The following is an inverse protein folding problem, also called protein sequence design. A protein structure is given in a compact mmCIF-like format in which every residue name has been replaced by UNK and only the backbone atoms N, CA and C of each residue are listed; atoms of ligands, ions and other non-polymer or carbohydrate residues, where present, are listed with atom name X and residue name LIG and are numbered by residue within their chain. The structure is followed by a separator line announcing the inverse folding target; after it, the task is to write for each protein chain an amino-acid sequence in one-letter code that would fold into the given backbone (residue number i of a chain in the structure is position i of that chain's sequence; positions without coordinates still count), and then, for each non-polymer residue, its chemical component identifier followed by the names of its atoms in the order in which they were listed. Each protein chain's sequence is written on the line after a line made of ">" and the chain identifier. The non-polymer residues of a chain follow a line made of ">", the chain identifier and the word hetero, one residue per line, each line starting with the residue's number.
data_IF_440069797211
#
_entry.id   IF_440069797211
#
_cell.length_a   1.000
_cell.length_b   1.000
_cell.length_c   1.000
_cell.angle_alpha   90.00
_cell.angle_beta   90.00
_cell.angle_gamma   90.00
#
_symmetry.space_group_name_H-M   'P 1'
#
loop_
_entity.id
_entity.type
_entity.pdbx_description
1 polymer ?
#
# COMPACT_ATOMS: atom_id res chain seq x y z
N UNK A 1 -25.80 10.84 -11.52
CA UNK A 1 -24.85 9.46 -11.04
C UNK A 1 -25.13 9.36 -9.44
N UNK A 2 -24.92 8.00 -9.54
CA UNK A 2 -25.10 7.35 -8.05
C UNK A 2 -23.94 7.84 -7.45
N UNK A 3 -24.18 7.45 -5.61
CA UNK A 3 -22.63 8.08 -4.81
C UNK A 3 -21.82 6.79 -4.75
N UNK A 4 -22.02 5.52 -5.57
CA UNK A 4 -21.15 4.20 -5.60
C UNK A 4 -20.00 4.59 -6.64
N UNK A 5 -20.82 5.28 -7.73
CA UNK A 5 -19.95 5.79 -9.14
C UNK A 5 -18.73 6.67 -8.83
N UNK A 6 -19.26 8.31 -7.85
CA UNK A 6 -18.53 8.71 -7.43
C UNK A 6 -17.32 8.06 -6.98
N UNK A 7 -17.70 7.27 -5.74
CA UNK A 7 -16.54 6.57 -4.54
C UNK A 7 -15.50 5.91 -5.46
N UNK A 8 -16.06 4.75 -6.79
CA UNK A 8 -15.04 4.08 -7.58
C UNK A 8 -14.16 5.17 -7.81
N UNK A 9 -14.75 6.07 -8.67
CA UNK A 9 -13.87 7.23 -9.40
C UNK A 9 -12.52 7.63 -8.33
N UNK A 10 -13.41 7.71 -6.89
CA UNK A 10 -11.65 8.47 -6.00
C UNK A 10 -10.96 7.45 -5.49
N UNK A 11 -11.58 6.40 -5.32
CA UNK A 11 -10.48 5.14 -5.13
C UNK A 11 -9.62 4.55 -5.96
N UNK A 12 -9.96 5.02 -7.17
CA UNK A 12 -9.09 4.54 -8.32
C UNK A 12 -7.93 5.70 -8.44
N UNK A 13 -8.36 7.02 -8.24
CA UNK A 13 -7.41 7.80 -8.43
C UNK A 13 -6.25 7.86 -7.03
N UNK A 14 -6.75 7.39 -5.78
CA UNK A 14 -5.91 7.34 -4.92
C UNK A 14 -5.22 6.29 -5.20
N UNK A 15 -5.64 5.37 -5.76
CA UNK A 15 -4.55 3.88 -5.94
C UNK A 15 -4.06 4.48 -7.23
N UNK A 16 -3.72 4.93 -7.85
CA UNK A 16 -3.16 5.80 -9.33
C UNK A 16 -2.17 6.56 -8.63
N UNK A 17 -2.73 7.29 -7.92
CA UNK A 17 -1.83 8.10 -7.09
C UNK A 17 -0.35 7.41 -6.34
N UNK A 18 -1.02 6.28 -5.63
CA UNK A 18 0.09 5.74 -4.79
C UNK A 18 1.10 5.02 -5.68
N UNK A 19 1.09 4.20 -7.00
CA UNK A 19 1.27 3.51 -8.22
C UNK A 19 2.71 4.76 -8.89
N UNK A 20 1.60 5.65 -8.87
CA UNK A 20 2.78 7.34 -9.09
C UNK A 20 3.67 7.64 -8.28
N UNK A 21 3.97 7.61 -7.52
CA UNK A 21 4.78 7.58 -5.92
C UNK A 21 6.00 6.76 -6.05
N UNK A 22 5.06 5.27 -6.09
CA UNK A 22 5.73 4.24 -6.08
C UNK A 22 7.51 4.21 -7.16
N UNK A 23 6.35 4.46 -8.10
CA UNK A 23 7.55 4.32 -9.36
C UNK A 23 8.76 5.75 -9.81
N UNK A 24 8.13 6.98 -9.01
CA UNK A 24 8.73 8.21 -8.49
C UNK A 24 10.16 7.69 -7.21
N UNK A 25 9.33 7.22 -6.31
CA UNK A 25 10.96 6.14 -5.36
C UNK A 25 11.83 5.65 -6.62
N UNK A 26 10.94 4.31 -7.12
CA UNK A 26 11.95 3.89 -7.77
C UNK A 26 13.00 4.26 -8.76
N UNK A 27 12.55 5.51 -9.36
CA UNK A 27 13.29 6.30 -10.07
C UNK A 27 14.42 7.18 -9.47
N UNK A 28 13.73 8.35 -8.60
CA UNK A 28 14.46 8.67 -7.25
C UNK A 28 15.78 7.60 -7.08
N UNK A 29 15.50 6.69 -6.62
CA UNK A 29 16.32 5.84 -5.83
C UNK A 29 17.72 5.25 -7.43
N UNK A 30 17.62 4.81 -8.41
CA UNK A 30 18.00 4.79 -9.60
C UNK A 30 18.94 5.64 -9.50
N UNK A 31 18.26 7.07 -9.35
CA UNK A 31 19.28 8.37 -10.33
C UNK A 31 19.85 8.60 -9.35
N UNK A 32 19.78 8.78 -8.45
CA UNK A 32 20.07 9.52 -7.07
C UNK A 32 20.61 8.93 -5.56
N UNK A 33 20.00 7.57 -5.38
CA UNK A 33 20.14 6.32 -4.32
C UNK A 33 19.45 6.56 -3.54
N UNK A 34 18.89 5.39 -2.65
CA UNK A 34 17.93 5.13 -2.15
C UNK A 34 17.92 6.36 -0.62
N UNK A 35 19.35 6.90 -0.09
CA UNK A 35 19.02 7.49 0.64
C UNK A 35 19.09 8.91 0.38
N UNK A 36 18.58 9.83 -0.90
CA UNK A 36 18.87 11.30 -1.29
C UNK A 36 17.30 11.50 -0.99
N UNK A 37 17.12 12.85 -0.60
CA UNK A 37 15.94 13.51 0.16
C UNK A 37 14.99 13.35 -0.92
N UNK A 38 14.92 13.24 -2.40
CA UNK A 38 14.05 12.87 -3.81
C UNK A 38 13.60 11.04 -3.54
N UNK A 39 14.32 10.44 -3.32
CA UNK A 39 13.91 9.41 -2.67
C UNK A 39 13.25 8.76 -1.81
N UNK A 40 13.40 9.27 -0.56
CA UNK A 40 13.10 9.64 0.96
C UNK A 40 11.48 9.99 0.64
N UNK A 41 11.51 11.20 0.11
CA UNK A 41 10.22 12.02 0.30
C UNK A 41 9.05 11.48 -0.65
N UNK A 42 9.29 10.61 -1.63
CA UNK A 42 8.57 9.99 -2.90
C UNK A 42 7.72 8.57 -1.94
N UNK A 43 8.75 8.22 -1.65
CA UNK A 43 8.57 6.61 0.18
C UNK A 43 7.60 7.07 0.45
N UNK A 44 7.69 8.25 1.18
CA UNK A 44 7.17 8.98 2.67
C UNK A 44 5.62 9.23 2.29
N UNK A 45 5.73 9.89 0.71
CA UNK A 45 4.21 9.93 0.23
C UNK A 45 3.99 9.49 -0.18
N UNK A 46 4.01 7.84 -0.68
CA UNK A 46 3.36 6.77 -1.27
C UNK A 46 3.65 5.91 0.59
N UNK A 47 4.02 5.92 1.13
CA UNK A 47 3.22 5.28 2.35
C UNK A 47 2.13 5.95 3.17
N UNK A 48 2.29 7.48 2.98
CA UNK A 48 1.15 8.13 3.51
C UNK A 48 -0.16 7.96 2.93
N UNK A 49 -0.14 8.21 1.54
CA UNK A 49 -1.49 7.86 0.64
C UNK A 49 -1.96 6.14 1.13
N UNK A 50 -1.49 4.95 1.15
CA UNK A 50 -1.35 3.60 1.78
C UNK A 50 -2.26 4.13 3.03
N UNK A 51 -1.39 5.02 4.16
CA UNK A 51 -2.12 4.66 4.98
C UNK A 51 -3.66 5.56 4.58
N UNK A 52 -4.02 6.61 3.73
CA UNK A 52 -4.99 6.87 4.09
C UNK A 52 -6.38 6.59 2.62
N UNK A 53 -6.00 5.25 2.24
CA UNK A 53 -6.22 4.40 1.08
C UNK A 53 -7.13 3.26 2.39
N UNK A 54 -6.49 2.97 3.29
CA UNK A 54 -6.66 2.28 4.38
C UNK A 54 -7.48 2.39 5.34
N UNK A 55 -7.66 3.71 5.51
CA UNK A 55 -8.65 4.64 6.55
C UNK A 55 -9.66 5.12 6.33
N UNK A 56 -9.37 5.73 4.79
CA UNK A 56 -10.72 5.57 3.99
C UNK A 56 -11.41 4.40 3.51
N UNK A 57 -10.95 3.40 2.95
CA UNK A 57 -11.60 2.67 2.36
C UNK A 57 -11.59 1.51 3.24
N UNK A 58 -12.05 1.01 4.43
CA UNK A 58 -11.39 0.11 5.23
C UNK A 58 -12.08 -1.14 4.67
N UNK A 59 -13.62 -1.34 4.38
CA UNK A 59 -14.36 -1.67 3.55
C UNK A 59 -14.20 -2.84 2.42
N UNK A 60 -13.14 -2.29 1.44
CA UNK A 60 -12.28 -2.08 0.47
C UNK A 60 -11.28 -2.56 -0.40
N UNK A 61 -10.44 -2.37 0.96
CA UNK A 61 -9.00 -2.64 1.06
C UNK A 61 -8.65 -3.42 2.53
N UNK A 62 -7.33 -4.51 2.38
CA UNK A 62 -6.61 -4.67 3.68
C UNK A 62 -5.33 -5.08 3.75
N UNK A 63 -4.14 -5.24 4.58
CA UNK A 63 -2.93 -6.12 4.73
C UNK A 63 -3.19 -7.38 4.31
N UNK A 64 -2.40 -7.96 3.98
CA UNK A 64 -1.99 -9.26 3.54
C UNK A 64 -0.31 -9.54 4.03
N UNK A 65 0.31 -9.95 4.83
CA UNK A 65 1.82 -10.63 4.42
C UNK A 65 2.13 -11.08 3.41
N UNK A 66 2.75 -10.50 2.53
CA UNK A 66 3.69 -11.24 1.40
C UNK A 66 4.67 -12.14 1.92
N UNK A 67 4.19 -13.34 1.68
CA UNK A 67 5.41 -14.62 2.24
C UNK A 67 6.20 -15.08 0.67
N UNK A 68 5.85 -14.16 -0.23
CA UNK A 68 6.89 -14.79 -1.62
C UNK A 68 7.69 -14.05 -1.39
N UNK A 69 7.67 -12.73 -0.82
CA UNK A 69 8.48 -11.21 -0.75
C UNK A 69 10.10 -11.42 0.33
N UNK A 70 10.93 -12.98 0.65
CA UNK A 70 11.49 -12.93 1.93
C UNK A 70 12.00 -11.76 2.36
N UNK A 71 12.58 -11.87 3.51
CA UNK A 71 13.16 -10.76 4.38
C UNK A 71 14.65 -10.86 4.10
N UNK A 72 14.92 -12.23 3.29
CA UNK A 72 16.10 -12.36 2.63
C UNK A 72 16.49 -11.17 1.20
N UNK A 73 15.46 -11.12 0.38
CA UNK A 73 15.47 -10.31 -0.25
C UNK A 73 15.32 -8.73 -0.62
N UNK A 74 14.11 -8.22 0.23
CA UNK A 74 13.99 -7.11 0.96
C UNK A 74 14.48 -6.49 1.90
N UNK A 75 15.10 -7.37 2.96
CA UNK A 75 16.07 -6.98 3.76
C UNK A 75 14.65 -6.92 5.40
N UNK A 76 13.32 -6.74 4.49
CA UNK A 76 12.70 -6.41 5.93
C UNK A 76 10.99 -7.07 5.55
N UNK A 77 10.28 -7.83 6.23
CA UNK A 77 8.39 -7.79 5.73
C UNK A 77 7.53 -6.89 5.23
N UNK A 78 7.02 -7.79 4.44
CA UNK A 78 6.46 -6.64 3.69
C UNK A 78 4.93 -6.68 3.83
N UNK A 79 3.90 -6.21 3.97
CA UNK A 79 2.52 -6.11 3.76
C UNK A 79 2.53 -5.43 2.51
N UNK A 80 1.31 -6.40 1.57
CA UNK A 80 0.48 -6.15 0.23
C UNK A 80 -0.36 -5.63 0.55
N UNK A 81 -0.71 -4.21 0.12
CA UNK A 81 -2.14 -3.54 0.39
C UNK A 81 -3.01 -3.73 -0.98
N UNK A 82 -3.98 -4.84 -0.16
CA UNK A 82 -4.70 -5.57 -1.74
C UNK A 82 -6.10 -4.81 -1.30
N UNK A 83 -6.66 -4.89 -2.49
CA UNK A 83 -7.98 -4.40 -3.00
C UNK A 83 -8.91 -5.72 -3.10
N UNK A 84 -10.13 -5.08 -2.42
CA UNK A 84 -10.90 -6.39 -2.15
C UNK A 84 -11.63 -6.08 -3.69
N UNK A 85 -11.94 -5.57 -4.52
CA UNK A 85 -11.90 -5.54 -5.73
C UNK A 85 -11.39 -5.27 -6.66
N UNK A 86 -10.75 -5.98 -7.56
CA UNK A 86 -9.75 -5.47 -8.94
C UNK A 86 -10.05 -3.79 -9.26
N UNK A 87 -8.99 -3.17 -8.86
CA UNK A 87 -9.18 -1.63 -9.61
C UNK A 87 -8.37 -1.44 -11.20
N UNK A 88 -9.06 -1.46 -12.38
CA UNK A 88 -8.21 -1.61 -13.54
C UNK A 88 -7.52 -3.34 -14.11
N UNK A 89 -6.52 -3.59 -13.50
CA UNK A 89 -5.92 -4.30 -14.08
C UNK A 89 -4.68 -4.77 -12.60
N UNK A 90 -5.36 -4.06 -11.30
CA UNK A 90 -4.23 -4.28 -10.51
C UNK A 90 -5.35 -4.75 -9.32
N UNK A 91 -4.41 -6.01 -8.37
CA UNK A 91 -4.91 -6.11 -7.25
C UNK A 91 -4.77 -5.96 -5.97
N UNK A 92 -3.82 -4.90 -5.72
CA UNK A 92 -3.23 -4.10 -4.63
C UNK A 92 -2.65 -3.12 -4.98
N UNK A 93 -2.62 -1.73 -3.83
CA UNK A 93 -1.74 -0.60 -4.48
C UNK A 93 -0.38 -0.68 -3.44
N UNK A 94 -0.02 -1.54 -4.46
CA UNK A 94 1.48 -1.45 -3.70
C UNK A 94 1.74 -2.45 -2.61
N UNK A 95 3.21 -2.85 -2.21
CA UNK A 95 3.87 -2.75 -0.86
C UNK A 95 4.26 -2.12 0.23
N UNK A 96 4.22 -1.91 1.25
CA UNK A 96 4.27 -1.63 2.26
C UNK A 96 5.20 -2.14 3.59
N UNK A 97 6.31 -1.32 4.10
CA UNK A 97 7.06 -2.74 5.09
C UNK A 97 6.19 -2.44 6.20
N UNK A 98 6.03 -3.50 6.80
CA UNK A 98 5.58 -4.03 8.08
C UNK A 98 6.14 -2.91 9.32
N UNK A 99 7.19 -2.71 9.18
CA UNK A 99 7.71 -1.61 10.34
C UNK A 99 7.41 -0.15 10.03
N UNK A 100 6.99 0.19 8.73
CA UNK A 100 6.49 1.43 8.13
C UNK A 100 4.72 1.21 8.68
N UNK A 101 3.88 0.32 8.13
CA UNK A 101 3.04 0.29 8.52
C UNK A 101 2.83 0.76 9.94
N UNK A 102 3.73 -0.25 10.83
CA UNK A 102 3.04 -0.07 12.49
C UNK A 102 3.93 0.99 13.10
N UNK A 103 4.42 1.97 12.18
CA UNK A 103 4.86 3.34 12.51
C UNK A 103 3.20 4.77 12.26
N UNK A 104 3.31 4.14 11.39
CA UNK A 104 1.58 4.92 10.83
C UNK A 104 0.18 4.49 11.46
N UNK A 105 0.01 3.57 11.54
CA UNK A 105 -1.06 2.83 11.85
C UNK A 105 -0.91 2.70 13.63
N UNK A 106 -1.80 2.65 14.32
CA UNK A 106 -2.14 2.01 15.72
C UNK A 106 -2.22 0.58 15.65
N UNK A 107 -1.78 -0.23 16.83
CA UNK A 107 -2.25 -1.33 16.39
C UNK A 107 -3.65 -2.20 16.40
N UNK A 108 -4.96 -1.19 17.07
CA UNK A 108 -5.74 -1.85 16.76
C UNK A 108 -6.41 -1.54 15.22
N UNK A 109 -6.18 -0.40 14.42
CA UNK A 109 -6.51 -0.37 12.83
C UNK A 109 -5.63 -1.98 11.95
N UNK A 110 -4.67 -1.97 12.80
CA UNK A 110 -3.73 -2.90 12.10
C UNK A 110 -4.20 -4.09 12.67
N UNK A 111 -4.99 -4.75 13.14
CA UNK A 111 -5.51 -5.94 13.71
C UNK A 111 -6.95 -6.28 12.88
N UNK A 112 -7.62 -4.74 12.64
CA UNK A 112 -8.72 -4.70 11.55
C UNK A 112 -8.59 -4.82 10.29
N UNK A 113 -7.59 -4.36 10.17
CA UNK A 113 -7.47 -4.22 8.56
C UNK A 113 -6.09 -5.14 8.10
N UNK A 114 -5.73 -6.28 8.71
CA UNK A 114 -5.28 -7.66 8.83
C UNK A 114 -6.06 -8.99 8.43
N UNK A 115 -6.25 -9.14 6.62
CA UNK A 115 -7.33 -10.29 6.79
C UNK A 115 -6.31 -11.51 7.08
N UNK A 116 -6.74 -11.75 8.29
CA UNK A 116 -6.48 -13.78 8.18
C UNK A 116 -6.24 -14.35 7.21
N UNK A 117 -5.71 -14.75 6.48
CA UNK A 117 -5.57 -15.88 5.06
C UNK A 117 -5.87 -16.91 6.10
N UNK A 118 -7.19 -17.34 5.85
CA UNK A 118 -7.72 -18.24 6.06
C UNK A 118 -7.61 -19.12 4.77
N UNK A 119 -6.31 -19.69 4.87
CA UNK A 119 -6.10 -21.11 4.22
C UNK A 119 -7.02 -22.00 4.28
N UNK A 120 -8.14 -21.85 3.35
CA UNK A 120 -8.89 -22.82 3.18
C UNK A 120 -8.04 -23.70 2.26
N UNK A 121 -7.97 -24.55 2.95
CA UNK A 121 -7.90 -26.52 2.00
C UNK A 121 -8.06 -26.49 0.94
#
# INVERSE_FOLDING_TARGET
>A
MTNSYKESIKIKSLVDEIIAFNHAWKSATILFGSDSPSAQSARDLKSALQIRLLRSYPEQVFLELDSNISQEEEGEDLYSVRLVNPIGNRNNAEHIPVRVAHQLLIKSEIKTLIRRSNFLS
#
